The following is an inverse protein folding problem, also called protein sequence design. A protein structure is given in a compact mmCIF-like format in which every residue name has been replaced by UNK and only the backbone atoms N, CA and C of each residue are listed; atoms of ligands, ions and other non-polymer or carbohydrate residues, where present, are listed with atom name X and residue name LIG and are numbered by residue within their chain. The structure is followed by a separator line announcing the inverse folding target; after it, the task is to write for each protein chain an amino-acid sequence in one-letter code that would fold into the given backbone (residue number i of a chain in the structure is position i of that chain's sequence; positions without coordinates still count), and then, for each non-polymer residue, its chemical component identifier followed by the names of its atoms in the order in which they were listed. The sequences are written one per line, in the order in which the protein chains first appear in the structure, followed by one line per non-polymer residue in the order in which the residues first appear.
data_IF_008319404252
#
_entry.id   IF_008319404252
#
_cell.length_a   1.000
_cell.length_b   1.000
_cell.length_c   1.000
_cell.angle_alpha   90.00
_cell.angle_beta   90.00
_cell.angle_gamma   90.00
#
_symmetry.space_group_name_H-M   'P 1'
#
loop_
_entity.id
_entity.type
_entity.pdbx_description
1 polymer ?
#
# COMPACT_ATOMS: atom_id res chain seq x y z
N UNK A 1 -14.67 -25.61 -0.94
CA UNK A 1 -13.31 -25.18 -0.18
C UNK A 1 -13.16 -23.81 -1.14
N UNK A 2 -13.15 -22.59 -0.59
CA UNK A 2 -12.68 -21.41 -1.28
C UNK A 2 -10.73 -21.65 -1.31
N UNK A 3 -10.35 -21.65 -2.38
CA UNK A 3 -8.68 -21.67 -2.37
C UNK A 3 -8.09 -20.58 -2.25
N UNK A 4 -8.82 -19.45 -2.47
CA UNK A 4 -8.72 -17.91 -2.33
C UNK A 4 -9.41 -17.68 -0.96
N UNK A 5 -8.18 -16.88 -0.10
CA UNK A 5 -8.68 -16.23 1.08
C UNK A 5 -8.71 -14.42 0.78
N UNK A 6 -9.57 -13.61 0.78
CA UNK A 6 -9.30 -12.09 1.22
C UNK A 6 -8.82 -11.61 1.65
N UNK A 7 -7.52 -11.23 1.42
CA UNK A 7 -6.99 -10.06 2.43
C UNK A 7 -7.54 -8.83 2.60
N UNK A 8 -8.26 -8.71 3.42
CA UNK A 8 -8.98 -7.10 3.73
C UNK A 8 -8.02 -6.27 4.26
N UNK A 9 -7.90 -4.68 4.14
CA UNK A 9 -7.23 -3.55 4.50
C UNK A 9 -7.96 -3.74 5.92
N UNK A 10 -6.90 -2.69 7.37
CA UNK A 10 -7.58 -2.56 8.77
C UNK A 10 -8.79 -1.62 8.27
N UNK A 11 -9.39 -0.78 7.67
CA UNK A 11 -10.30 0.02 7.40
C UNK A 11 -11.29 -0.05 6.14
N UNK A 12 -10.75 -1.21 4.96
CA UNK A 12 -11.40 -1.64 4.09
C UNK A 12 -12.17 -2.89 4.53
N UNK A 13 -13.74 -2.91 3.99
CA UNK A 13 -15.19 -3.54 4.20
C UNK A 13 -14.77 -4.84 2.34
N UNK A 14 -13.72 -4.17 1.76
CA UNK A 14 -13.87 -4.57 0.57
C UNK A 14 -12.42 -5.24 0.27
N UNK A 15 -12.02 -6.64 -0.10
CA UNK A 15 -10.63 -7.30 -0.50
C UNK A 15 -9.97 -6.55 -1.36
N UNK A 16 -8.62 -6.04 -1.25
CA UNK A 16 -7.53 -5.30 -1.38
C UNK A 16 -6.64 -6.51 -2.46
N UNK A 17 -6.69 -7.73 -1.68
CA UNK A 17 -5.95 -8.73 -1.98
C UNK A 17 -6.76 -10.00 -1.88
N UNK A 18 -6.31 -10.97 -2.78
CA UNK A 18 -6.76 -12.34 -2.53
C UNK A 18 -5.22 -13.34 -2.75
N UNK A 19 -5.21 -14.13 -1.54
CA UNK A 19 -4.65 -14.65 -1.04
C UNK A 19 -4.46 -16.50 -1.57
N UNK A 20 -4.00 -17.02 -2.36
CA UNK A 20 -3.76 -18.54 -2.94
C UNK A 20 -3.49 -19.17 -1.68
N UNK A 21 -4.43 -19.76 -1.05
CA UNK A 21 -4.43 -20.88 0.22
C UNK A 21 -3.58 -21.94 0.24
N UNK A 22 -4.15 -22.67 -1.36
CA UNK A 22 -3.32 -23.94 -1.55
C UNK A 22 -1.66 -23.69 -2.26
N UNK A 23 -1.56 -22.37 -2.27
CA UNK A 23 0.06 -21.71 -2.72
C UNK A 23 1.19 -22.47 -1.31
N UNK A 24 2.50 -22.97 -1.82
CA UNK A 24 3.49 -23.04 -0.89
C UNK A 24 3.58 -21.89 -0.33
N UNK A 25 4.36 -21.66 1.23
CA UNK A 25 4.63 -20.45 1.95
C UNK A 25 5.65 -19.52 0.93
N UNK A 26 6.57 -20.37 0.40
CA UNK A 26 7.88 -19.76 -0.50
C UNK A 26 7.70 -18.92 -1.79
N UNK A 27 6.45 -19.47 -2.36
CA UNK A 27 5.81 -19.05 -3.60
C UNK A 27 4.93 -17.59 -3.29
N UNK A 28 3.93 -17.78 -1.60
CA UNK A 28 3.33 -16.61 -1.47
C UNK A 28 4.52 -15.59 -0.59
N UNK A 29 5.69 -16.00 -0.08
CA UNK A 29 6.60 -14.93 0.30
C UNK A 29 7.81 -14.43 -0.95
N UNK A 30 7.44 -15.12 -1.82
CA UNK A 30 8.34 -14.60 -2.90
C UNK A 30 7.55 -13.27 -3.63
N UNK A 31 6.41 -13.71 -4.05
CA UNK A 31 5.05 -12.80 -4.71
C UNK A 31 5.04 -11.78 -3.48
N UNK A 32 4.73 -11.79 -2.28
CA UNK A 32 4.87 -10.76 -1.35
C UNK A 32 6.05 -9.46 -1.29
N UNK A 33 7.56 -10.57 -1.38
CA UNK A 33 8.60 -8.92 -1.48
C UNK A 33 8.70 -8.69 -2.75
N UNK A 34 8.37 -9.26 -4.11
CA UNK A 34 8.12 -9.40 -5.12
C UNK A 34 7.46 -7.56 -5.48
N UNK A 35 6.26 -7.43 -4.65
CA UNK A 35 5.38 -6.50 -5.07
C UNK A 35 5.61 -5.48 -4.08
N UNK A 36 6.17 -5.43 -2.29
CA UNK A 36 6.99 -4.60 -1.76
C UNK A 36 8.35 -3.79 -2.66
N UNK A 37 9.03 -5.00 -3.09
CA UNK A 37 10.17 -4.06 -4.08
C UNK A 37 9.49 -3.20 -4.72
N UNK A 38 9.04 -3.58 -6.17
CA UNK A 38 8.46 -2.94 -6.82
C UNK A 38 7.41 -1.42 -7.02
N UNK A 39 6.46 -1.69 -5.58
CA UNK A 39 6.29 -0.42 -4.82
C UNK A 39 7.05 0.49 -4.29
N UNK A 40 8.30 -0.15 -3.93
CA UNK A 40 9.74 0.73 -3.62
C UNK A 40 9.74 1.32 -4.29
N UNK A 41 10.27 0.47 -5.38
CA UNK A 41 10.77 1.31 -6.78
C UNK A 41 10.52 2.52 -7.55
N UNK A 42 9.21 2.01 -7.04
CA UNK A 42 8.02 3.48 -7.80
C UNK A 42 8.35 3.96 -7.46
N UNK A 43 7.75 4.25 -5.92
CA UNK A 43 8.07 5.16 -4.49
C UNK A 43 9.45 6.15 -4.91
N UNK A 44 10.41 5.62 -4.95
CA UNK A 44 12.27 5.55 -5.09
C UNK A 44 12.41 6.63 -6.65
N UNK A 45 11.35 5.90 -7.64
CA UNK A 45 11.42 6.72 -9.01
C UNK A 45 10.06 8.18 -8.38
N UNK A 46 9.22 7.95 -7.79
CA UNK A 46 8.37 9.03 -7.93
C UNK A 46 9.03 10.37 -7.18
N UNK A 47 10.07 9.80 -6.11
CA UNK A 47 10.84 10.84 -4.94
C UNK A 47 12.12 11.38 -5.98
N UNK A 48 12.29 10.52 -7.12
CA UNK A 48 13.68 11.16 -7.82
C UNK A 48 13.30 11.89 -8.95
N UNK A 49 12.13 11.85 -9.17
CA UNK A 49 11.36 12.53 -10.21
C UNK A 49 10.60 13.94 -9.68
N UNK A 50 10.37 13.93 -8.49
CA UNK A 50 9.99 14.97 -7.42
C UNK A 50 10.90 16.06 -7.12
N UNK A 51 12.61 15.89 -7.24
CA UNK A 51 12.89 17.02 -7.62
C UNK A 51 12.15 18.01 -8.38
N UNK A 52 11.79 17.36 -9.59
CA UNK A 52 11.14 18.80 -10.90
C UNK A 52 9.63 18.64 -10.59
N UNK A 53 8.75 18.16 -9.36
CA UNK A 53 7.67 17.92 -9.22
C UNK A 53 6.81 18.69 -7.78
N UNK A 54 8.08 19.40 -7.28
CA UNK A 54 7.79 19.56 -5.52
C UNK A 54 6.83 20.67 -5.28
N UNK A 55 6.48 21.48 -6.28
CA UNK A 55 5.15 22.16 -6.15
C UNK A 55 3.84 21.74 -6.24
N UNK A 56 3.71 20.42 -6.73
CA UNK A 56 2.35 19.85 -7.08
C UNK A 56 2.28 18.74 -5.85
N UNK A 57 3.16 18.06 -5.25
CA UNK A 57 2.97 17.15 -4.11
C UNK A 57 2.80 17.88 -2.94
N UNK A 58 2.85 18.79 -2.44
CA UNK A 58 2.06 20.38 -1.53
C UNK A 58 1.18 19.69 -1.09
N UNK A 59 0.44 19.91 -2.32
CA UNK A 59 -1.35 19.66 -2.31
C UNK A 59 -2.14 17.79 -1.76
N UNK A 60 -1.66 17.56 -2.49
CA UNK A 60 -1.55 15.86 -1.87
C UNK A 60 -1.70 14.83 -0.82
N UNK A 61 -0.57 15.45 -0.13
CA UNK A 61 0.09 14.54 1.06
C UNK A 61 -0.73 15.20 2.39
N UNK A 62 -1.47 16.06 1.75
CA UNK A 62 -1.72 16.57 3.64
C UNK A 62 -3.77 16.05 3.09
N UNK A 63 -4.24 15.08 3.65
CA UNK A 63 -5.16 14.45 4.13
C UNK A 63 -5.28 13.46 5.27
N UNK A 64 -4.06 13.29 6.05
CA UNK A 64 -3.84 12.97 7.29
C UNK A 64 -3.92 13.59 8.66
N UNK A 65 -2.91 14.95 9.06
CA UNK A 65 -2.00 15.03 9.60
C UNK A 65 -3.67 16.46 10.40
N UNK A 66 -4.43 16.66 9.37
CA UNK A 66 -5.78 16.91 10.10
C UNK A 66 -6.58 16.42 10.77
N UNK A 67 -6.98 15.06 10.86
CA UNK A 67 -7.95 14.13 11.49
C UNK A 67 -7.12 13.74 13.52
N UNK A 68 -5.81 14.34 13.16
CA UNK A 68 -5.16 13.72 14.72
C UNK A 68 -5.48 15.13 15.25
N UNK A 69 -5.72 16.23 15.08
CA UNK A 69 -6.57 17.28 16.00
C UNK A 69 -7.69 17.22 16.36
N UNK A 70 -8.87 16.03 15.46
CA UNK A 70 -9.72 16.21 16.37
C UNK A 70 -10.28 15.55 17.78
N UNK A 71 -8.85 14.76 17.64
CA UNK A 71 -9.09 13.87 19.03
C UNK A 71 -8.79 14.03 20.40
N UNK A 72 -8.61 15.25 20.73
CA UNK A 72 -7.78 16.10 21.43
C UNK A 72 -9.14 17.32 21.72
N UNK A 73 -10.43 16.71 21.18
CA UNK A 73 -11.76 18.03 22.31
C UNK A 73 -12.58 17.42 22.67
#
# INVERSE_FOLDING_TARGET
MDRYMPATDIDSTIASLWIDTEAPLDELYETAAYRIRAVTQLLEGMVFEEGVYSELARVSVMPCAKAARSWTS
#
